data_IF_550829490898
#
_entry.id   IF_550829490898
#
_cell.length_a   1.000
_cell.length_b   1.000
_cell.length_c   1.000
_cell.angle_alpha   90.00
_cell.angle_beta   90.00
_cell.angle_gamma   90.00
#
_symmetry.space_group_name_H-M   'P 1'
#
loop_
_entity.id
_entity.type
_entity.pdbx_description
1 polymer ?
#
# COMPACT_ATOMS: atom_id res chain seq x y z
N UNK A 1 9.07 2.65 -18.68
CA UNK A 1 9.02 1.71 -17.74
C UNK A 1 9.78 0.03 -18.19
N UNK A 2 10.10 -0.54 -17.20
CA UNK A 2 10.43 -2.11 -17.63
C UNK A 2 9.06 -2.66 -16.34
N UNK A 3 8.28 -3.36 -17.10
CA UNK A 3 7.10 -4.17 -16.30
C UNK A 3 7.58 -4.94 -15.31
N UNK A 4 8.62 -5.77 -15.81
CA UNK A 4 8.88 -6.91 -15.05
C UNK A 4 9.87 -6.53 -13.72
N UNK A 5 10.43 -5.39 -14.00
CA UNK A 5 11.64 -4.63 -12.64
C UNK A 5 10.38 -4.12 -11.73
N UNK A 6 9.42 -3.22 -12.48
CA UNK A 6 8.24 -2.47 -11.71
C UNK A 6 7.62 -3.52 -10.74
N UNK A 7 7.41 -4.52 -11.57
CA UNK A 7 6.30 -6.48 -10.83
C UNK A 7 7.38 -6.82 -9.90
N UNK A 8 8.40 -6.62 -9.97
CA UNK A 8 9.44 -7.25 -9.01
C UNK A 8 9.61 -6.60 -7.76
N UNK A 9 9.64 -5.37 -8.30
CA UNK A 9 9.59 -4.16 -6.95
C UNK A 9 8.33 -4.37 -5.94
N UNK A 10 6.85 -4.66 -6.93
CA UNK A 10 5.76 -4.47 -6.38
C UNK A 10 5.38 -5.41 -5.61
N UNK A 11 5.96 -7.06 -5.80
CA UNK A 11 5.43 -8.37 -5.34
C UNK A 11 6.05 -7.81 -3.60
N UNK A 12 7.02 -7.86 -3.20
CA UNK A 12 7.78 -8.13 -2.10
C UNK A 12 7.51 -6.42 -1.05
N UNK A 13 6.93 -5.35 -1.96
CA UNK A 13 6.30 -4.68 -1.21
C UNK A 13 5.22 -4.91 -0.87
N UNK A 14 4.25 -5.28 -2.13
CA UNK A 14 3.10 -6.04 -1.79
C UNK A 14 2.96 -6.69 -0.21
N UNK A 15 3.61 -7.77 -0.06
CA UNK A 15 3.61 -8.81 0.79
C UNK A 15 4.08 -8.03 1.89
N UNK A 16 4.88 -7.33 1.84
CA UNK A 16 5.71 -6.29 3.16
C UNK A 16 4.63 -5.90 4.38
N UNK A 17 3.89 -4.86 3.33
CA UNK A 17 2.81 -3.93 3.89
C UNK A 17 1.87 -4.95 4.02
N UNK A 18 1.04 -5.42 3.37
CA UNK A 18 0.41 -6.53 4.44
C UNK A 18 0.33 -7.38 5.66
N UNK A 19 1.59 -7.83 5.63
CA UNK A 19 2.08 -8.29 6.94
C UNK A 19 2.10 -7.08 7.82
N UNK A 20 2.41 -6.12 7.54
CA UNK A 20 2.83 -5.03 9.10
C UNK A 20 1.07 -4.49 9.22
N UNK A 21 0.26 -4.55 8.29
CA UNK A 21 -1.08 -3.71 8.41
C UNK A 21 -1.49 -4.98 9.18
N UNK A 22 -1.66 -6.09 8.76
CA UNK A 22 -2.57 -6.92 9.67
C UNK A 22 -1.93 -7.65 10.99
N UNK A 23 -0.41 -7.18 11.23
CA UNK A 23 0.64 -7.23 12.37
C UNK A 23 0.47 -6.18 13.52
N UNK A 24 -0.03 -5.36 12.23
CA UNK A 24 -0.79 -4.25 13.65
C UNK A 24 -1.78 -4.21 13.93
N UNK A 25 -2.66 -4.39 13.06
CA UNK A 25 -4.61 -4.89 13.85
C UNK A 25 -4.43 -5.90 14.62
N UNK A 26 -3.23 -7.02 14.90
CA UNK A 26 -3.01 -7.85 15.60
C UNK A 26 -2.78 -8.21 16.87
N UNK A 27 -1.35 -7.11 17.01
CA UNK A 27 -1.14 -6.37 18.04
C UNK A 27 -2.18 -5.37 18.61
N UNK A 28 -2.44 -4.74 18.22
CA UNK A 28 -3.71 -3.70 18.57
C UNK A 28 -4.35 -4.44 19.45
N UNK A 29 -5.03 -5.68 18.86
CA UNK A 29 -5.92 -6.44 19.19
C UNK A 29 -5.54 -6.80 20.47
N UNK A 30 -4.62 -7.59 20.74
CA UNK A 30 -3.91 -8.23 21.85
C UNK A 30 -3.38 -7.24 22.90
N UNK A 31 -3.27 -6.13 22.50
CA UNK A 31 -2.64 -5.22 23.43
C UNK A 31 -4.18 -4.32 24.34
N UNK A 32 -5.55 -4.25 23.79
CA UNK A 32 -6.15 -3.43 23.75
C UNK A 32 -7.30 -4.72 24.40
N UNK A 33 -7.30 -5.89 24.52
CA UNK A 33 -8.30 -7.01 24.93
C UNK A 33 -9.50 -7.29 23.81
N UNK A 34 -9.39 -6.33 22.44
CA UNK A 34 -10.46 -6.06 21.25
C UNK A 34 -10.01 -7.35 20.66
N UNK A 35 -11.27 -7.58 20.30
CA UNK A 35 -11.37 -8.51 18.92
C UNK A 35 -10.85 -8.34 18.00
N UNK A 36 -9.87 -9.21 17.01
CA UNK A 36 -9.08 -8.78 15.70
C UNK A 36 -10.22 -8.98 14.81
N UNK A 37 -11.36 -9.72 14.73
CA UNK A 37 -12.24 -9.57 13.95
C UNK A 37 -13.56 -10.04 15.00
N UNK A 38 -14.85 -9.15 15.05
CA UNK A 38 -15.73 -9.42 15.91
C UNK A 38 -16.60 -10.54 15.40
N UNK A 39 -16.63 -11.64 16.74
CA UNK A 39 -17.52 -12.84 16.86
C UNK A 39 -18.92 -12.57 16.57
N UNK A 40 -18.97 -11.56 16.85
CA UNK A 40 -20.72 -10.87 16.84
C UNK A 40 -21.08 -10.21 15.80
N UNK A 41 -19.85 -9.07 15.27
CA UNK A 41 -19.86 -8.33 13.76
C UNK A 41 -18.99 -8.92 12.31
N UNK A 42 -20.12 -9.56 11.82
CA UNK A 42 -19.85 -10.32 10.49
C UNK A 42 -18.65 -9.94 9.52
N UNK A 43 -18.17 -8.79 9.94
CA UNK A 43 -16.72 -7.81 8.86
C UNK A 43 -15.69 -7.88 9.60
N UNK A 44 -14.43 -8.07 9.02
CA UNK A 44 -13.27 -7.13 8.94
C UNK A 44 -13.45 -5.83 9.32
N UNK A 45 -13.73 -5.06 8.58
CA UNK A 45 -14.12 -3.43 8.67
C UNK A 45 -14.66 -2.89 9.94
N UNK A 46 -15.73 -3.51 10.59
CA UNK A 46 -16.46 -2.64 11.29
C UNK A 46 -15.28 -3.48 13.05
N UNK A 47 -14.44 -4.59 13.03
CA UNK A 47 -13.20 -4.75 13.92
C UNK A 47 -13.05 -3.39 14.75
N UNK A 48 -13.59 -3.38 16.21
CA UNK A 48 -12.82 -2.33 16.67
C UNK A 48 -11.05 -2.26 16.71
N UNK A 49 -10.46 -3.03 16.56
CA UNK A 49 -8.75 -3.15 16.47
C UNK A 49 -8.38 -2.95 14.93
N UNK A 50 -9.26 -3.42 14.03
CA UNK A 50 -9.18 -2.44 12.55
C UNK A 50 -9.46 -1.37 12.43
N UNK A 51 -10.52 -1.14 13.02
CA UNK A 51 -11.02 0.86 12.31
C UNK A 51 -9.99 1.22 13.07
N UNK A 52 -8.95 0.83 14.70
CA UNK A 52 -8.60 1.74 15.31
C UNK A 52 -7.08 1.74 14.50
N UNK A 53 -6.83 0.83 13.79
CA UNK A 53 -5.29 0.80 12.68
C UNK A 53 -5.40 0.92 11.41
N UNK A 54 -6.57 1.42 10.82
CA UNK A 54 -6.13 1.53 9.37
C UNK A 54 -5.60 2.94 9.05
N UNK A 55 -5.55 3.91 9.84
CA UNK A 55 -5.14 5.25 9.55
C UNK A 55 -3.84 4.90 9.64
N UNK A 56 -3.08 4.06 10.77
CA UNK A 56 -1.32 3.60 10.53
C UNK A 56 -1.83 3.01 8.95
N UNK A 57 -2.20 1.86 8.19
CA UNK A 57 -2.32 1.27 7.02
C UNK A 57 -1.61 1.78 6.27
N UNK A 58 -2.67 3.48 5.43
CA UNK A 58 -1.93 4.32 4.98
C UNK A 58 -0.58 4.64 4.87
N UNK A 59 -0.28 5.24 6.20
CA UNK A 59 1.47 5.41 6.93
C UNK A 59 2.30 4.47 6.44
N UNK A 60 1.83 3.09 6.49
CA UNK A 60 2.50 1.95 6.45
C UNK A 60 2.89 1.77 4.79
N UNK A 61 2.21 2.12 3.85
CA UNK A 61 1.57 2.22 2.26
C UNK A 61 3.07 2.73 2.41
N UNK A 62 3.05 4.16 2.37
CA UNK A 62 3.70 5.43 2.21
C UNK A 62 5.38 4.70 2.50
N UNK A 63 5.77 4.75 3.72
CA UNK A 63 7.23 3.64 4.10
C UNK A 63 7.52 2.82 3.65
N UNK A 64 6.86 1.52 2.82
CA UNK A 64 7.17 0.90 2.13
C UNK A 64 7.33 1.59 0.86
N UNK A 65 6.01 1.61 -0.23
CA UNK A 65 6.43 1.71 -1.40
C UNK A 65 7.09 2.75 -1.89
N UNK A 66 7.52 4.01 -1.09
CA UNK A 66 8.61 5.07 -1.31
C UNK A 66 9.86 4.71 -1.30
N UNK A 67 10.26 3.63 -0.50
CA UNK A 67 11.72 3.66 -0.47
C UNK A 67 11.95 2.42 -1.65
N UNK A 68 10.80 1.27 -1.88
CA UNK A 68 10.73 0.50 -2.80
C UNK A 68 10.41 1.11 -4.58
N UNK A 69 10.39 2.26 -4.35
CA UNK A 69 10.46 3.21 -5.77
C UNK A 69 11.70 3.74 -5.81
N UNK A 70 12.51 4.07 -4.93
CA UNK A 70 13.98 4.46 -4.65
C UNK A 70 14.78 3.53 -5.17
N UNK A 71 14.44 2.16 -4.49
CA UNK A 71 15.02 1.06 -5.41
C UNK A 71 14.79 0.68 -6.86
N UNK A 72 13.74 0.81 -7.43
CA UNK A 72 13.27 0.94 -8.79
C UNK A 72 14.29 1.80 -9.49
N UNK A 73 14.21 2.89 -9.23
CA UNK A 73 14.99 4.18 -9.81
C UNK A 73 16.64 3.90 -9.13
N UNK A 74 17.33 3.19 -9.09
CA UNK A 74 18.48 3.45 -8.72
C UNK A 74 19.36 3.02 -9.36
N UNK A 75 19.14 2.49 -10.43
CA UNK A 75 19.88 2.88 -12.03
C UNK A 75 18.68 3.53 -13.56
N UNK A 76 18.60 4.66 -13.56
CA UNK A 76 17.82 5.55 -13.92
C UNK A 76 18.66 5.51 -15.22
N UNK A 77 17.97 5.10 -16.82
CA UNK A 77 18.50 4.76 -17.60
C UNK A 77 18.19 6.07 -18.47
N UNK A 78 18.70 7.40 -17.90
CA UNK A 78 18.29 8.44 -18.65
C UNK A 78 16.56 8.48 -19.44
N UNK A 79 16.26 9.71 -19.49
CA UNK A 79 14.88 10.13 -20.45
C UNK A 79 14.03 10.72 -19.43
N UNK A 80 12.87 11.21 -20.03
CA UNK A 80 12.19 11.84 -18.87
C UNK A 80 10.92 10.83 -17.78
N UNK A 81 12.07 11.42 -16.44
CA UNK A 81 11.98 10.73 -15.21
C UNK A 81 9.95 11.40 -14.90
N UNK A 82 9.71 12.28 -14.79
CA UNK A 82 8.01 12.43 -14.81
C UNK A 82 7.39 11.34 -15.27
N UNK A 83 7.88 11.16 -17.13
CA UNK A 83 6.89 9.88 -17.31
C UNK A 83 6.74 8.48 -16.99
N UNK A 84 8.25 8.51 -16.28
CA UNK A 84 8.27 7.12 -15.76
C UNK A 84 8.13 7.02 -14.38
N UNK A 85 7.94 8.02 -13.42
CA UNK A 85 6.89 7.79 -12.43
C UNK A 85 5.67 8.12 -12.49
N UNK A 86 5.26 8.55 -13.36
CA UNK A 86 3.32 8.22 -13.74
C UNK A 86 3.55 6.86 -14.04
N UNK A 87 4.10 6.12 -15.08
CA UNK A 87 3.85 4.95 -15.52
C UNK A 87 4.28 3.89 -14.49
N UNK A 88 5.03 4.10 -13.55
CA UNK A 88 5.57 3.32 -12.20
C UNK A 88 4.13 3.05 -11.18
N UNK A 89 3.54 5.01 -10.80
CA UNK A 89 2.43 4.70 -10.32
C UNK A 89 1.27 4.31 -10.28
N UNK A 90 1.26 4.42 -12.10
CA UNK A 90 -0.34 3.37 -12.15
C UNK A 90 0.06 2.06 -12.43
N UNK A 91 1.03 1.72 -13.05
CA UNK A 91 1.35 0.42 -12.79
C UNK A 91 0.82 -0.35 -11.53
N UNK A 92 1.51 0.09 -9.85
CA UNK A 92 1.20 -0.29 -9.23
C UNK A 92 -0.33 -0.26 -8.33
N UNK A 93 -0.24 1.08 -8.57
CA UNK A 93 -1.90 1.27 -8.65
C UNK A 93 -2.70 0.32 -9.29
N UNK A 94 -2.38 -0.20 -9.92
CA UNK A 94 -3.64 -1.05 -11.28
C UNK A 94 -3.37 -2.24 -10.36
N UNK A 95 -1.85 -2.64 -10.17
CA UNK A 95 -1.79 -4.52 -9.75
C UNK A 95 -2.10 -4.23 -8.61
N UNK A 96 -2.35 -2.71 -7.59
CA UNK A 96 -2.98 -3.10 -6.22
C UNK A 96 -4.10 -3.34 -6.10
N UNK A 97 -4.76 -2.90 -6.99
CA UNK A 97 -6.48 -2.80 -7.19
C UNK A 97 -6.92 -4.55 -7.48
N UNK A 98 -6.31 -4.74 -8.43
CA UNK A 98 -6.18 -6.44 -8.96
C UNK A 98 -5.91 -7.38 -8.12
N UNK A 99 -4.84 -7.31 -7.33
CA UNK A 99 -4.56 -8.21 -5.80
C UNK A 99 -5.40 -7.85 -5.22
N UNK A 100 -5.51 -7.12 -4.86
CA UNK A 100 -6.88 -6.63 -3.69
C UNK A 100 -8.24 -7.24 -4.05
N UNK A 101 -8.13 -6.87 -4.91
CA UNK A 101 -9.78 -7.40 -5.72
C UNK A 101 -9.79 -9.16 -5.89
N UNK A 102 -8.76 -9.58 -6.03
CA UNK A 102 -9.00 -11.34 -6.32
C UNK A 102 -8.25 -12.05 -4.67
N UNK A 103 -7.49 -10.89 -4.04
CA UNK A 103 -6.89 -11.43 -2.58
C UNK A 103 -8.06 -11.61 -1.56
N UNK A 104 -8.89 -10.17 -1.12
CA UNK A 104 -9.76 -9.91 -0.21
C UNK A 104 -11.01 -9.95 -0.35
N UNK A 105 -11.27 -10.38 -1.98
CA UNK A 105 -13.18 -10.02 -2.64
C UNK A 105 -13.03 -11.36 -3.08
N UNK A 106 -12.27 -12.15 -3.85
CA UNK A 106 -12.69 -13.76 -4.56
C UNK A 106 -12.39 -14.99 -4.01
N UNK A 107 -11.24 -15.01 -3.31
CA UNK A 107 -10.57 -15.29 -2.74
C UNK A 107 -10.72 -15.82 -1.20
N UNK A 108 -11.49 -16.79 -0.64
CA UNK A 108 -12.07 -16.97 0.87
C UNK A 108 -10.85 -17.12 1.36
N UNK A 109 -10.64 -15.85 2.54
CA UNK A 109 -9.69 -16.04 3.69
C UNK A 109 -10.27 -15.27 5.19
N UNK A 110 -9.32 -15.40 5.46
CA UNK A 110 -9.81 -15.10 7.17
C UNK A 110 -9.64 -13.85 7.01
N UNK A 111 -9.21 -12.76 6.00
CA UNK A 111 -9.55 -11.29 5.93
C UNK A 111 -10.13 -10.87 4.37
N UNK A 112 -10.92 -11.83 4.34
CA UNK A 112 -12.10 -11.72 3.26
C UNK A 112 -13.42 -11.23 3.00
N UNK A 113 -13.38 -10.61 2.41
CA UNK A 113 -14.61 -9.44 2.63
C UNK A 113 -15.40 -9.42 1.10
N UNK A 114 -16.78 -9.28 1.51
CA UNK A 114 -17.49 -9.00 0.17
C UNK A 114 -17.27 -7.66 -0.54
N UNK A 115 -17.40 -7.51 -1.65
CA UNK A 115 -17.30 -6.09 -2.56
C UNK A 115 -17.06 -5.05 -2.44
N UNK A 116 -18.88 -4.85 -1.61
CA UNK A 116 -19.48 -4.07 -1.11
C UNK A 116 -18.90 -3.32 -0.09
N UNK A 117 -18.68 -4.15 0.98
CA UNK A 117 -17.44 -3.97 2.55
C UNK A 117 -16.28 -3.54 2.12
N UNK A 118 -15.48 -3.98 1.10
CA UNK A 118 -14.32 -3.55 0.90
C UNK A 118 -14.17 -2.02 0.20
N UNK A 119 -15.10 -2.01 -0.79
CA UNK A 119 -15.34 -0.66 -1.66
C UNK A 119 -16.18 0.05 -1.38
N UNK A 120 -16.99 0.08 -0.58
CA UNK A 120 -18.16 1.18 -0.32
C UNK A 120 -17.67 1.41 1.20
N UNK A 121 -17.81 0.52 2.33
CA UNK A 121 -17.61 1.01 3.44
C UNK A 121 -16.62 0.53 4.55
N UNK A 122 -15.30 0.50 3.72
CA UNK A 122 -14.07 0.37 3.99
C UNK A 122 -13.16 1.90 3.29
N UNK A 123 -14.47 2.70 2.90
CA UNK A 123 -14.29 4.29 2.76
C UNK A 123 -14.11 5.13 3.93
N UNK A 124 -12.91 6.32 4.18
CA UNK A 124 -11.89 6.77 2.67
C UNK A 124 -11.19 5.78 3.36
N UNK A 125 -10.93 4.98 3.57
CA UNK A 125 -9.29 4.04 4.08
C UNK A 125 -8.64 3.38 2.51
N UNK A 126 -9.49 2.73 2.18
CA UNK A 126 -9.44 2.07 0.76
C UNK A 126 -8.66 3.05 -0.24
N UNK A 127 -9.44 4.12 -0.66
CA UNK A 127 -8.39 5.31 -1.71
C UNK A 127 -7.62 5.88 -0.70
N UNK A 128 -7.77 6.04 0.40
CA UNK A 128 -6.51 6.64 0.87
C UNK A 128 -5.29 5.33 1.12
N UNK A 129 -5.52 4.28 0.62
CA UNK A 129 -4.37 2.94 0.39
C UNK A 129 -4.03 3.45 -0.91
N UNK A 130 -4.72 3.43 -1.68
CA UNK A 130 -4.62 3.18 -3.58
C UNK A 130 -3.68 4.95 -3.67
N UNK A 131 -4.46 5.84 -2.99
CA UNK A 131 -3.72 6.98 -3.27
C UNK A 131 -2.16 6.86 -2.62
N UNK A 132 -1.88 6.05 -1.64
CA UNK A 132 -0.75 6.27 -0.75
C UNK A 132 -0.20 5.67 -1.77
N UNK A 133 -0.31 4.20 -2.47
CA UNK A 133 0.52 3.48 -3.33
C UNK A 133 0.69 4.31 -4.63
N UNK A 134 -0.01 5.16 -4.96
CA UNK A 134 0.00 5.87 -6.81
C UNK A 134 0.98 7.30 -6.28
N UNK A 135 0.68 7.25 -4.81
CA UNK A 135 2.07 8.71 -4.48
C UNK A 135 3.31 8.45 -3.92
N UNK A 136 3.43 7.46 -4.02
CA UNK A 136 4.99 6.60 -3.47
C UNK A 136 6.10 7.11 -4.55
N UNK A 137 5.94 6.90 -5.94
CA UNK A 137 6.49 6.78 -6.80
C UNK A 137 7.00 8.80 -6.91
N UNK A 138 6.10 9.16 -6.44
CA UNK A 138 5.85 11.03 -6.82
C UNK A 138 6.67 11.55 -5.36
N UNK A 139 6.49 10.81 -4.42
CA UNK A 139 7.53 11.35 -3.22
C UNK A 139 8.58 10.82 -3.68
N UNK A 140 9.27 10.00 -4.00
CA UNK A 140 10.32 9.55 -4.71
C UNK A 140 10.93 10.65 -5.73
N UNK A 141 10.28 11.23 -6.39
CA UNK A 141 10.66 12.04 -7.29
C UNK A 141 11.10 13.37 -7.14
N UNK A 142 9.79 14.03 -5.86
CA UNK A 142 9.91 15.04 -4.98
C UNK A 142 11.58 15.22 -4.04
N UNK A 143 11.29 14.16 -4.08
CA UNK A 143 12.80 14.27 -2.59
C UNK A 143 13.84 13.82 -3.19
N UNK A 144 14.34 13.55 -4.50
CA UNK A 144 15.18 13.82 -5.45
C UNK A 144 15.33 15.26 -5.79
N UNK A 145 14.32 15.34 -6.17
CA UNK A 145 14.58 17.61 -6.58
C UNK A 145 14.65 18.16 -5.96
N UNK A 146 14.47 17.75 -4.32
CA UNK A 146 14.84 19.01 -3.81
C UNK A 146 15.75 18.91 -2.68
N UNK A 147 16.90 17.88 -3.10
CA UNK A 147 17.84 17.48 -2.80
C UNK A 147 18.84 18.83 -3.18
N UNK A 148 19.76 19.91 -2.79
CA UNK A 148 20.60 20.72 -3.03
C UNK A 148 21.76 20.39 -3.54
N UNK A 149 21.87 21.12 -4.51
CA UNK A 149 23.26 20.52 -5.69
C UNK A 149 24.67 20.84 -4.92
N UNK A 150 24.63 20.74 -3.15
CA UNK A 150 25.62 21.15 -2.67
C UNK A 150 26.76 19.60 -2.12
N UNK A 151 26.34 18.03 -2.47
CA UNK A 151 26.68 17.01 -2.07
C UNK A 151 27.12 16.35 -4.13
N UNK A 152 27.62 17.23 -5.06
CA UNK A 152 27.89 16.85 -6.17
C UNK A 152 29.80 17.29 -6.47
N UNK A 153 30.13 17.55 -5.16
CA UNK A 153 31.40 18.37 -5.24
C UNK A 153 32.18 16.88 -4.55
#
# INVERSE_FOLDING_TARGET
>A
MRLGRALAWFVPAYLIVTVLASASTLIYAGVNDTAAADEAASSMVTAPSFTATVPYHVLIMLLVFTPAAYLYFRRPRGGNQTRETLLLALCWLAAAMVVDFVGFVVIQNPWSMPAREFYVDYQPWISLIYLAIFASPWLRLAAVRARPARLAA
#
